data_IF_716162068491
#
_entry.id   IF_716162068491
#
_cell.length_a   1.000
_cell.length_b   1.000
_cell.length_c   1.000
_cell.angle_alpha   90.00
_cell.angle_beta   90.00
_cell.angle_gamma   90.00
#
_symmetry.space_group_name_H-M   'P 1'
#
loop_
_entity.id
_entity.type
_entity.pdbx_description
1 polymer ?
#
# COMPACT_ATOMS: atom_id res chain seq x y z
N UNK A 1 -7.26 -16.47 13.55
CA UNK A 1 -5.86 -16.44 13.83
C UNK A 1 -5.64 -15.71 15.36
N UNK A 2 -5.48 -16.27 16.03
CA UNK A 2 -5.36 -15.50 17.31
C UNK A 2 -4.46 -14.75 17.39
N UNK A 3 -4.38 -13.37 17.41
CA UNK A 3 -3.44 -12.77 17.47
C UNK A 3 -2.64 -12.65 19.38
N UNK A 4 -1.53 -13.53 19.37
CA UNK A 4 -0.88 -13.64 20.86
C UNK A 4 0.26 -12.71 21.05
N UNK A 5 0.61 -11.27 19.92
CA UNK A 5 1.31 -10.24 20.24
C UNK A 5 0.60 -9.23 19.54
N UNK A 6 0.44 -7.89 20.35
CA UNK A 6 -0.88 -6.56 19.65
C UNK A 6 -0.29 -6.39 18.16
N UNK A 7 -1.56 -6.86 17.84
CA UNK A 7 -1.57 -6.25 16.30
C UNK A 7 -1.80 -4.79 16.31
N UNK A 8 -0.39 -4.33 16.38
CA UNK A 8 -0.34 -3.00 16.26
C UNK A 8 -0.71 -2.09 14.99
N UNK A 9 -1.19 -2.19 14.13
CA UNK A 9 -0.90 -1.68 12.96
C UNK A 9 -2.03 -2.11 11.96
N UNK A 10 -3.04 -1.82 11.20
CA UNK A 10 -4.34 -1.49 10.53
C UNK A 10 -3.63 -1.27 8.72
N UNK A 11 -3.55 -1.90 8.12
CA UNK A 11 -2.79 -2.00 6.65
C UNK A 11 -4.20 -2.00 5.77
N UNK A 12 -5.03 -1.29 4.70
CA UNK A 12 -5.84 -1.64 4.05
C UNK A 12 -5.03 -1.55 2.48
N UNK A 13 -5.46 -2.81 1.89
CA UNK A 13 -4.69 -2.80 0.54
C UNK A 13 -6.23 -3.27 -0.36
N UNK A 14 -5.61 -2.12 -1.75
CA UNK A 14 -6.67 -2.47 -3.05
C UNK A 14 -5.95 -2.71 -4.11
N UNK A 15 -6.96 -3.31 -5.00
CA UNK A 15 -6.93 -3.90 -6.08
C UNK A 15 -6.31 -4.02 -7.28
N UNK A 16 -5.53 -4.94 -8.30
CA UNK A 16 -4.85 -4.13 -9.76
C UNK A 16 -5.78 -4.40 -10.67
N UNK A 17 -5.04 -3.37 -11.76
CA UNK A 17 -5.38 -3.53 -13.45
C UNK A 17 -5.20 -5.19 -13.64
N UNK A 18 -5.87 -5.33 -14.54
CA UNK A 18 -5.92 -6.70 -15.37
C UNK A 18 -4.52 -6.38 -16.33
N UNK A 19 -3.82 -7.33 -16.42
CA UNK A 19 -2.59 -7.43 -17.40
C UNK A 19 -2.57 -8.29 -18.80
N UNK A 20 -1.92 -8.36 -19.73
CA UNK A 20 -1.14 -7.27 -20.22
C UNK A 20 -1.64 -6.47 -21.82
N UNK A 21 -1.70 -5.13 -22.02
CA UNK A 21 -2.12 -4.78 -23.53
C UNK A 21 -1.98 -3.29 -23.66
N UNK A 22 -1.02 -3.11 -24.78
CA UNK A 22 -0.92 -2.15 -26.10
C UNK A 22 -2.11 -1.10 -26.36
N UNK A 23 -2.95 -1.14 -24.69
CA UNK A 23 -4.17 0.15 -25.58
C UNK A 23 -4.98 0.34 -24.23
N UNK A 24 -4.33 1.92 -24.08
CA UNK A 24 -5.23 2.61 -22.72
C UNK A 24 -6.72 2.30 -22.47
N UNK A 25 -6.86 1.20 -21.58
CA UNK A 25 -7.82 1.63 -20.65
C UNK A 25 -8.16 0.20 -19.48
N UNK A 26 -7.15 0.44 -18.60
CA UNK A 26 -7.26 -0.38 -17.70
C UNK A 26 -8.44 -0.53 -16.52
N UNK A 27 -8.58 -2.03 -16.73
CA UNK A 27 -10.22 -2.33 -16.02
C UNK A 27 -9.64 -2.66 -14.32
N UNK A 28 -10.45 -1.65 -13.74
CA UNK A 28 -10.03 -1.77 -11.56
C UNK A 28 -10.56 -3.14 -11.99
N UNK A 29 -9.90 -4.16 -10.77
CA UNK A 29 -10.48 -5.32 -10.71
C UNK A 29 -11.18 -5.22 -9.09
N UNK A 30 -12.03 -5.99 -8.59
CA UNK A 30 -12.52 -6.24 -7.15
C UNK A 30 -12.12 -7.36 -6.89
N UNK A 31 -10.97 -7.90 -5.77
CA UNK A 31 -10.71 -9.44 -5.70
C UNK A 31 -9.99 -8.59 -4.46
N UNK A 32 -10.64 -9.53 -3.50
CA UNK A 32 -9.78 -9.06 -1.88
C UNK A 32 -8.58 -10.27 -1.76
N UNK A 33 -8.48 -11.12 -2.06
CA UNK A 33 -7.47 -11.70 -1.96
C UNK A 33 -6.06 -11.84 -3.04
N UNK A 34 -6.32 -10.96 -4.09
CA UNK A 34 -5.63 -10.85 -5.18
C UNK A 34 -3.83 -11.04 -4.54
N UNK A 35 -3.62 -10.46 -3.81
CA UNK A 35 -2.43 -10.00 -2.96
C UNK A 35 -2.42 -10.57 -2.10
N UNK A 36 -2.88 -12.39 -1.54
CA UNK A 36 -2.83 -12.87 -0.37
C UNK A 36 -1.05 -12.82 0.23
N UNK A 37 -0.48 -12.82 -0.87
CA UNK A 37 1.35 -13.48 -0.55
C UNK A 37 1.53 -11.54 0.05
N UNK A 38 1.61 -10.75 -0.55
CA UNK A 38 1.39 -9.99 0.48
C UNK A 38 1.27 -9.59 1.17
N UNK A 39 -0.78 -9.71 1.56
CA UNK A 39 -1.15 -9.28 2.88
C UNK A 39 -0.64 -10.53 3.95
N UNK A 40 -0.58 -11.44 3.60
CA UNK A 40 0.11 -12.92 4.39
C UNK A 40 1.11 -12.19 4.93
N UNK A 41 2.31 -11.82 4.07
CA UNK A 41 3.83 -11.66 5.05
C UNK A 41 3.59 -10.00 5.67
N UNK A 42 2.87 -9.54 5.58
CA UNK A 42 2.82 -8.31 6.01
C UNK A 42 1.85 -8.81 7.81
N UNK A 43 0.87 -9.64 7.78
CA UNK A 43 0.00 -9.96 8.51
C UNK A 43 0.92 -10.56 9.35
N UNK A 44 1.71 -11.48 9.07
CA UNK A 44 2.76 -12.36 9.81
C UNK A 44 3.78 -11.71 10.77
N UNK A 45 4.00 -10.21 10.40
CA UNK A 45 4.76 -9.34 11.21
C UNK A 45 3.77 -8.99 11.96
N UNK A 46 2.40 -9.19 12.08
CA UNK A 46 2.26 -8.58 13.66
C UNK A 46 0.64 -7.67 13.24
N UNK A 47 0.22 -7.36 12.20
CA UNK A 47 -0.31 -6.48 11.40
C UNK A 47 -2.23 -7.27 11.27
N UNK A 48 -3.15 -5.96 11.75
CA UNK A 48 -4.16 -6.79 10.97
C UNK A 48 -4.56 -6.13 10.19
N UNK A 49 -5.30 -6.83 8.57
CA UNK A 49 -5.28 -6.18 7.58
C UNK A 49 -6.33 -6.76 6.94
N UNK A 50 -6.89 -5.35 6.23
CA UNK A 50 -8.16 -5.19 6.01
C UNK A 50 -8.22 -5.41 3.75
N UNK A 51 -8.41 -6.30 3.29
CA UNK A 51 -8.55 -6.31 1.88
C UNK A 51 -9.84 -6.17 1.41
N UNK A 52 -10.57 -5.08 0.58
CA UNK A 52 -11.76 -4.67 0.00
C UNK A 52 -12.01 -5.68 -1.08
N UNK A 53 -12.98 -5.71 -1.68
CA UNK A 53 -13.37 -6.49 -2.53
C UNK A 53 -14.05 -8.25 -2.23
N UNK A 54 -14.70 -8.82 -2.75
CA UNK A 54 -14.92 -9.73 -2.65
C UNK A 54 -13.78 -11.01 -2.48
N UNK A 55 -14.32 -12.03 -1.45
CA UNK A 55 -13.14 -13.31 -1.44
C UNK A 55 -13.21 -13.52 -2.86
N UNK A 56 -13.04 -13.42 -3.80
CA UNK A 56 -13.05 -14.84 -4.75
C UNK A 56 -12.27 -15.54 -5.06
N UNK A 57 -12.74 -16.78 -5.32
CA UNK A 57 -12.05 -18.03 -5.29
C UNK A 57 -10.82 -18.19 -5.14
N UNK A 58 -9.93 -18.88 -3.71
CA UNK A 58 -9.01 -19.01 -3.80
C UNK A 58 -8.00 -19.54 -5.10
N UNK A 59 -7.16 -19.31 -5.49
CA UNK A 59 -6.35 -19.48 -6.85
C UNK A 59 -5.54 -20.80 -6.52
N UNK A 60 -5.48 -21.12 -5.78
CA UNK A 60 -4.34 -22.26 -5.40
C UNK A 60 -5.78 -23.49 -4.99
N UNK A 61 -6.46 -23.14 -4.59
CA UNK A 61 -7.83 -24.50 -4.23
C UNK A 61 -9.10 -24.49 -5.23
N UNK A 62 -8.79 -23.30 -6.05
CA UNK A 62 -9.38 -23.80 -7.06
C UNK A 62 -9.64 -22.57 -8.60
N UNK A 63 -9.45 -23.67 -9.87
CA UNK A 63 -8.78 -22.86 -10.88
C UNK A 63 -9.45 -21.62 -10.96
N UNK A 64 -8.83 -20.40 -11.71
CA UNK A 64 -9.28 -19.36 -11.85
C UNK A 64 -10.54 -19.66 -13.04
N UNK A 65 -11.46 -18.97 -11.71
CA UNK A 65 -12.89 -18.97 -12.43
C UNK A 65 -12.73 -17.65 -13.25
N UNK A 66 -13.06 -17.93 -14.71
CA UNK A 66 -13.09 -17.08 -15.83
C UNK A 66 -14.20 -15.92 -15.93
N UNK A 67 -14.86 -16.70 -15.05
CA UNK A 67 -16.52 -15.57 -14.70
C UNK A 67 -16.17 -14.68 -13.67
N UNK A 68 -15.00 -14.36 -12.67
CA UNK A 68 -15.12 -13.94 -11.16
C UNK A 68 -13.76 -12.69 -11.39
N UNK A 69 -13.29 -12.45 -12.05
CA UNK A 69 -12.79 -11.19 -12.24
C UNK A 69 -13.69 -10.11 -13.34
N UNK A 70 -14.76 -9.47 -12.05
CA UNK A 70 -15.57 -8.40 -12.59
C UNK A 70 -14.93 -7.04 -12.50
N UNK A 71 -14.47 -6.75 -14.05
CA UNK A 71 -13.93 -5.19 -13.81
C UNK A 71 -15.25 -4.16 -12.95
N UNK A 72 -14.43 -3.05 -12.08
CA UNK A 72 -15.40 -2.86 -11.12
C UNK A 72 -14.41 -1.44 -11.42
N UNK A 73 -15.51 -0.43 -11.09
CA UNK A 73 -14.83 0.78 -11.02
C UNK A 73 -14.14 0.72 -9.73
N UNK A 74 -13.39 2.19 -9.44
CA UNK A 74 -13.13 2.63 -8.09
C UNK A 74 -13.87 2.32 -7.39
N UNK A 75 -13.33 2.17 -5.92
CA UNK A 75 -14.82 1.83 -4.73
C UNK A 75 -13.46 2.90 -3.42
N UNK A 76 -13.30 3.90 -3.27
CA UNK A 76 -12.69 4.51 -2.41
C UNK A 76 -13.52 4.42 -0.98
N UNK A 77 -15.03 4.21 -1.18
CA UNK A 77 -15.85 4.42 -0.27
C UNK A 77 -15.65 2.74 0.73
N UNK A 78 -15.27 1.78 0.21
CA UNK A 78 -15.00 0.68 1.26
C UNK A 78 -13.41 0.96 1.41
N UNK A 79 -12.55 1.27 1.19
CA UNK A 79 -11.27 1.85 1.92
C UNK A 79 -11.74 2.97 3.46
N UNK A 80 -13.19 3.93 3.45
CA UNK A 80 -13.49 4.39 4.32
C UNK A 80 -14.05 3.52 5.49
N UNK A 81 -14.84 2.64 4.85
CA UNK A 81 -15.75 2.13 5.69
C UNK A 81 -15.12 1.06 6.41
N UNK A 82 -13.64 0.39 5.69
CA UNK A 82 -13.03 -0.28 6.57
C UNK A 82 -11.99 0.76 7.95
N UNK A 83 -11.75 2.02 7.74
CA UNK A 83 -11.10 2.66 8.59
C UNK A 83 -12.24 2.88 9.53
N UNK A 84 -13.38 2.99 9.46
CA UNK A 84 -14.49 3.47 10.63
C UNK A 84 -14.52 2.08 10.90
N UNK A 85 -14.82 0.90 10.25
CA UNK A 85 -14.76 -1.04 11.26
C UNK A 85 -13.97 -0.62 12.29
N UNK A 86 -12.27 -0.42 11.83
CA UNK A 86 -11.67 -0.45 12.38
C UNK A 86 -11.57 0.16 14.03
N UNK A 87 -12.01 1.56 13.80
CA UNK A 87 -12.22 2.64 14.96
C UNK A 87 -13.25 1.97 16.04
N UNK A 88 -14.35 1.52 15.13
CA UNK A 88 -15.54 0.48 15.83
C UNK A 88 -14.86 -0.14 16.90
N UNK A 89 -14.46 -0.86 16.21
CA UNK A 89 -13.60 -2.68 16.79
C UNK A 89 -12.70 -2.73 17.06
N UNK A 90 -11.58 -1.84 17.74
CA UNK A 90 -10.71 -1.82 17.64
C UNK A 90 -10.18 -1.91 19.67
N UNK A 91 -9.62 -2.53 20.30
CA UNK A 91 -9.77 -2.33 21.55
C UNK A 91 -10.99 -3.58 22.16
N UNK A 92 -11.56 -4.23 21.38
CA UNK A 92 -13.14 -5.24 21.60
C UNK A 92 -12.62 -6.43 21.33
N UNK A 93 -13.42 -7.27 22.35
CA UNK A 93 -13.78 -8.95 21.61
C UNK A 93 -12.24 -9.39 21.00
N UNK A 94 -12.61 -10.13 20.00
CA UNK A 94 -11.80 -10.55 19.02
C UNK A 94 -10.49 -9.65 19.16
N UNK A 95 -10.50 -8.64 18.92
CA UNK A 95 -9.75 -7.15 18.21
C UNK A 95 -9.16 -6.26 19.56
N UNK A 96 -9.16 -7.39 20.48
CA UNK A 96 -8.66 -6.32 21.68
C UNK A 96 -7.42 -5.91 21.83
N UNK A 97 -6.06 -6.86 20.80
CA UNK A 97 -5.06 -6.42 20.66
C UNK A 97 -4.96 -5.73 19.29
N UNK A 98 -5.92 -4.64 18.78
CA UNK A 98 -5.75 -3.91 17.86
C UNK A 98 -5.73 -3.00 18.32
N UNK A 99 -4.30 -1.75 17.54
CA UNK A 99 -4.53 -0.48 18.08
C UNK A 99 -5.16 0.73 16.71
N UNK A 100 -5.71 1.39 17.17
CA UNK A 100 -6.22 1.82 15.66
C UNK A 100 -5.52 3.10 15.82
N UNK A 101 -4.81 3.85 16.72
CA UNK A 101 -4.06 4.73 16.58
C UNK A 101 -2.78 4.76 15.68
N UNK A 102 -2.51 3.65 15.30
CA UNK A 102 -1.77 2.77 14.30
C UNK A 102 -2.41 2.46 13.18
N UNK A 103 -2.76 3.72 12.02
CA UNK A 103 -3.03 2.94 11.21
C UNK A 103 -2.89 3.17 9.48
N UNK A 104 -2.88 2.74 8.62
CA UNK A 104 -2.13 3.21 7.14
C UNK A 104 -3.27 2.89 5.99
N UNK A 105 -3.20 3.11 5.38
CA UNK A 105 -3.83 2.68 4.09
C UNK A 105 -2.86 2.69 2.72
N UNK A 106 -2.63 1.91 1.87
CA UNK A 106 -2.11 1.32 1.28
C UNK A 106 -3.11 0.78 -0.22
N UNK A 107 -2.50 1.08 -1.74
CA UNK A 107 -2.71 0.03 -2.54
C UNK A 107 -2.14 0.34 -3.77
N UNK A 108 -1.92 -1.02 -4.67
CA UNK A 108 -1.77 -0.61 -6.28
C UNK A 108 -2.76 -0.23 -6.97
N UNK A 109 -1.79 -0.21 -8.14
CA UNK A 109 -2.67 0.48 -9.23
C UNK A 109 -4.33 1.28 -8.83
N UNK A 110 -5.34 0.94 -9.25
CA UNK A 110 -6.22 2.04 -9.39
C UNK A 110 -6.38 1.79 -7.77
N UNK A 111 -5.98 0.90 -7.30
CA UNK A 111 -6.55 1.07 -5.20
C UNK A 111 -5.46 2.02 -4.68
N UNK A 112 -4.26 2.29 -5.47
CA UNK A 112 -3.14 3.23 -5.19
C UNK A 112 -4.07 4.76 -5.19
N UNK A 113 -5.00 4.48 -6.22
CA UNK A 113 -5.74 5.94 -6.39
C UNK A 113 -6.93 6.38 -5.50
N UNK A 114 -7.62 4.89 -4.93
CA UNK A 114 -8.64 4.77 -4.20
C UNK A 114 -7.66 5.53 -2.51
N UNK A 115 -6.09 4.39 -2.38
CA UNK A 115 -5.77 5.55 -1.16
C UNK A 115 -5.56 6.80 -0.84
N UNK A 116 -5.26 6.89 -1.95
CA UNK A 116 -5.07 8.96 -1.97
C UNK A 116 -6.71 8.90 -1.66
N UNK A 117 -7.62 8.46 -2.47
CA UNK A 117 -9.20 9.33 -1.91
C UNK A 117 -9.44 9.09 -0.52
N UNK A 118 -9.18 8.07 0.12
CA UNK A 118 -9.58 7.43 1.49
C UNK A 118 -8.34 8.13 2.59
N UNK A 119 -7.66 8.27 2.05
CA UNK A 119 -6.79 8.45 3.58
C UNK A 119 -6.20 10.12 3.29
N UNK A 120 -5.76 10.42 2.13
CA UNK A 120 -5.31 12.50 2.09
C UNK A 120 -5.98 13.19 3.08
N UNK A 121 -7.09 13.20 3.24
CA UNK A 121 -7.54 14.21 4.14
C UNK A 121 -8.50 13.44 5.85
N UNK A 122 -8.11 12.37 5.78
CA UNK A 122 -8.35 11.27 7.30
C UNK A 122 -7.88 11.28 8.39
N UNK A 123 -7.97 12.06 9.00
CA UNK A 123 -6.66 12.39 10.24
C UNK A 123 -6.46 11.28 11.37
N UNK A 124 -6.79 10.29 11.00
CA UNK A 124 -7.07 8.86 11.32
C UNK A 124 -5.77 8.03 11.15
N UNK A 125 -5.39 8.33 9.63
CA UNK A 125 -4.49 8.00 8.51
C UNK A 125 -2.84 8.00 8.83
N UNK A 126 -2.53 7.88 9.10
CA UNK A 126 -0.73 8.17 9.53
C UNK A 126 -0.03 8.41 8.18
N UNK A 127 0.00 7.33 7.38
CA UNK A 127 0.47 7.43 6.34
C UNK A 127 -0.03 6.57 5.28
N UNK A 128 0.45 6.96 3.56
CA UNK A 128 0.26 6.49 2.37
C UNK A 128 0.69 5.10 2.03
N UNK A 129 0.68 4.23 1.46
CA UNK A 129 1.31 3.15 0.63
C UNK A 129 1.18 3.40 -1.04
N UNK A 130 2.18 3.53 -1.81
CA UNK A 130 1.48 3.44 -3.26
C UNK A 130 2.50 2.86 -4.21
N UNK A 131 1.75 1.74 -4.35
CA UNK A 131 2.21 0.94 -5.47
C UNK A 131 2.40 0.43 -6.39
N UNK A 132 2.40 1.01 -7.58
CA UNK A 132 3.12 1.00 -9.01
C UNK A 132 1.56 1.45 -9.52
N UNK A 133 1.58 2.90 -9.01
CA UNK A 133 0.15 3.62 -9.25
C UNK A 133 0.63 4.82 -8.99
N UNK A 134 -0.11 5.95 -9.67
CA UNK A 134 0.04 7.32 -9.22
C UNK A 134 -1.15 7.74 -10.10
N UNK A 135 -1.41 9.32 -10.16
CA UNK A 135 -2.46 9.93 -10.82
C UNK A 135 -2.52 10.06 -12.14
N UNK A 136 -3.77 10.02 -12.71
CA UNK A 136 -4.25 9.58 -14.15
C UNK A 136 -3.63 11.09 -14.78
N UNK A 137 -3.51 12.14 -14.97
CA UNK A 137 -3.09 12.91 -15.38
C UNK A 137 -2.22 14.03 -14.07
N UNK A 138 -1.40 14.87 -15.08
CA UNK A 138 -0.77 16.21 -14.68
C UNK A 138 -1.64 16.71 -13.76
N UNK A 139 -2.74 16.89 -14.33
CA UNK A 139 -3.67 18.28 -13.21
C UNK A 139 -3.97 17.38 -12.43
N UNK A 140 -4.67 16.04 -11.89
CA UNK A 140 -4.85 15.47 -10.93
C UNK A 140 -3.53 15.30 -9.77
N UNK A 141 -2.56 14.79 -10.59
CA UNK A 141 -1.04 15.33 -9.61
C UNK A 141 -0.91 15.85 -8.87
N UNK A 142 -1.20 17.46 -9.55
CA UNK A 142 -1.11 18.41 -9.04
C UNK A 142 -1.63 18.93 -7.71
N UNK A 143 -3.42 18.60 -8.28
CA UNK A 143 -4.82 18.23 -7.16
C UNK A 143 -4.30 18.13 -5.89
N UNK A 144 -3.90 16.67 -6.22
CA UNK A 144 -3.98 15.74 -5.01
C UNK A 144 -2.75 15.55 -4.59
N UNK A 145 -1.79 15.03 -5.30
CA UNK A 145 -0.12 15.03 -4.56
C UNK A 145 0.21 16.43 -3.90
N UNK A 146 0.16 16.86 -4.65
CA UNK A 146 0.94 18.51 -5.25
C UNK A 146 0.33 18.96 -3.72
N UNK A 147 -0.45 18.56 -3.34
CA UNK A 147 -1.40 18.71 -2.13
C UNK A 147 -1.05 18.30 -0.59
N UNK A 148 -0.42 17.05 -1.00
CA UNK A 148 -0.33 15.79 0.38
C UNK A 148 0.40 16.19 1.19
N UNK A 149 0.24 16.77 2.76
CA UNK A 149 0.95 16.69 3.51
C UNK A 149 1.26 15.92 4.77
N UNK A 150 0.88 14.34 4.58
CA UNK A 150 0.83 13.39 5.20
C UNK A 150 2.33 12.16 4.48
N UNK A 151 2.89 11.58 5.49
CA UNK A 151 4.11 10.94 5.02
C UNK A 151 3.47 9.69 3.61
N UNK A 152 4.24 10.07 2.70
CA UNK A 152 3.64 9.13 1.83
C UNK A 152 4.76 8.34 0.78
N UNK A 153 4.68 7.38 0.74
CA UNK A 153 5.58 6.05 0.04
C UNK A 153 5.54 5.61 -1.11
N UNK A 154 6.24 5.53 -2.45
CA UNK A 154 6.07 4.98 -3.83
C UNK A 154 7.01 3.52 -3.81
N UNK A 155 6.16 2.80 -4.05
CA UNK A 155 7.33 1.36 -4.75
C UNK A 155 6.32 1.17 -5.66
N UNK A 156 7.86 1.23 -6.93
CA UNK A 156 7.02 1.24 -8.32
C UNK A 156 7.78 0.26 -9.10
N UNK A 157 7.09 0.40 -10.13
CA UNK A 157 7.65 -1.27 -11.02
C UNK A 157 8.71 -0.85 -12.34
N UNK A 158 9.08 0.24 -12.09
CA UNK A 158 10.21 0.88 -12.96
C UNK A 158 9.92 1.16 -14.42
N UNK A 159 10.51 1.45 -15.22
CA UNK A 159 9.93 1.95 -16.85
C UNK A 159 9.27 1.69 -17.62
N UNK A 160 8.86 -0.02 -17.52
CA UNK A 160 8.24 -0.94 -17.99
C UNK A 160 6.78 -0.71 -17.18
N UNK A 161 6.95 -0.79 -16.03
CA UNK A 161 5.45 -0.27 -15.64
C UNK A 161 4.57 0.45 -15.83
N UNK A 162 3.33 0.56 -16.28
CA UNK A 162 2.26 1.47 -16.86
C UNK A 162 2.04 2.34 -15.68
N UNK A 163 2.09 2.47 -14.76
CA UNK A 163 1.77 3.48 -13.98
C UNK A 163 2.93 3.98 -13.34
N UNK A 164 4.56 3.60 -13.65
CA UNK A 164 5.77 4.38 -13.25
C UNK A 164 5.89 6.10 -13.69
N UNK A 165 5.43 6.26 -14.93
CA UNK A 165 5.68 7.60 -14.95
C UNK A 165 4.24 8.61 -14.42
N UNK A 166 3.29 8.19 -13.77
CA UNK A 166 2.63 8.67 -12.83
C UNK A 166 3.10 8.88 -11.55
N UNK A 167 3.43 7.83 -11.17
CA UNK A 167 3.56 7.54 -9.54
C UNK A 167 4.94 8.35 -9.62
N UNK A 168 6.00 8.13 -10.75
CA UNK A 168 7.11 9.22 -10.62
C UNK A 168 6.59 10.62 -10.98
N UNK A 169 5.68 11.26 -11.82
CA UNK A 169 5.12 12.53 -11.15
C UNK A 169 4.60 12.91 -9.77
N UNK A 170 4.07 12.05 -9.39
CA UNK A 170 2.98 12.48 -8.08
C UNK A 170 3.92 12.92 -6.81
N UNK A 171 5.31 11.79 -7.26
CA UNK A 171 6.31 12.57 -6.27
C UNK A 171 7.08 13.40 -6.26
N UNK A 172 7.39 13.68 -7.51
CA UNK A 172 7.63 15.31 -8.21
C UNK A 172 7.12 16.48 -7.76
N UNK A 173 5.69 16.11 -7.88
CA UNK A 173 4.90 17.44 -7.69
C UNK A 173 4.51 17.23 -5.96
N UNK A 174 4.87 16.41 -5.06
CA UNK A 174 4.70 16.64 -3.47
C UNK A 174 5.08 17.85 -3.33
N UNK A 175 4.22 18.94 -1.93
CA UNK A 175 5.44 19.67 -1.59
C UNK A 175 6.77 19.18 -0.89
N UNK A 176 7.58 20.16 -0.84
CA UNK A 176 8.89 20.41 -0.56
C UNK A 176 9.13 20.06 1.15
N UNK A 177 7.93 20.13 1.52
CA UNK A 177 7.75 19.71 3.33
C UNK A 177 6.97 18.37 3.04
N UNK A 178 6.94 17.48 2.40
CA UNK A 178 6.35 16.48 2.89
C UNK A 178 7.05 15.30 3.00
N UNK A 179 7.18 14.49 3.89
CA UNK A 179 8.02 13.19 4.10
C UNK A 179 7.35 12.57 3.07
N UNK A 180 8.49 11.92 2.17
CA UNK A 180 8.15 10.79 1.11
C UNK A 180 9.33 9.92 0.66
N UNK A 181 8.99 8.63 0.35
CA UNK A 181 9.81 7.98 -0.33
C UNK A 181 9.96 7.76 -1.43
N UNK A 182 10.17 7.56 -2.64
CA UNK A 182 10.22 6.87 -3.53
C UNK A 182 11.41 5.85 -4.27
N UNK A 183 10.69 4.30 -4.18
CA UNK A 183 11.57 3.18 -4.62
C UNK A 183 11.08 2.63 -5.40
N UNK A 184 11.85 2.60 -7.09
CA UNK A 184 11.91 1.87 -7.93
C UNK A 184 12.41 -0.04 -8.14
N UNK A 185 11.82 -0.78 -8.36
CA UNK A 185 12.38 -1.79 -9.17
C UNK A 185 12.07 -2.48 -10.23
N UNK A 186 12.61 -3.11 -10.62
CA UNK A 186 12.54 -3.87 -12.38
C UNK A 186 11.30 -4.76 -12.55
N UNK A 187 10.54 -5.24 -12.29
CA UNK A 187 9.54 -6.08 -12.23
C UNK A 187 8.24 -5.39 -12.74
N UNK A 188 8.14 -4.86 -13.52
CA UNK A 188 6.68 -4.26 -14.07
C UNK A 188 5.53 -4.33 -12.96
N UNK A 189 4.23 -4.34 -13.63
CA UNK A 189 2.66 -3.44 -12.20
C UNK A 189 3.13 -4.77 -11.56
N UNK A 190 3.07 -5.92 -11.86
CA UNK A 190 1.83 -7.09 -11.18
C UNK A 190 3.49 -7.95 -10.74
N UNK A 191 4.27 -8.19 -11.38
CA UNK A 191 5.21 -9.49 -11.24
C UNK A 191 5.94 -9.67 -9.84
N UNK A 192 6.52 -8.36 -9.39
CA UNK A 192 6.65 -8.54 -7.73
C UNK A 192 5.62 -9.24 -6.54
N UNK A 193 3.90 -8.58 -7.30
CA UNK A 193 3.20 -8.78 -5.88
C UNK A 193 2.77 -10.91 -6.22
N UNK A 194 3.40 -11.40 -7.52
CA UNK A 194 3.10 -12.92 -7.56
C UNK A 194 4.81 -13.85 -6.97
N UNK A 195 5.48 -12.91 -6.78
CA UNK A 195 6.65 -13.81 -6.00
C UNK A 195 6.40 -14.14 -4.44
N UNK A 196 6.90 -15.24 -4.20
CA UNK A 196 6.67 -15.94 -3.04
C UNK A 196 6.53 -14.48 -2.00
N UNK A 197 5.88 -14.51 -1.16
CA UNK A 197 5.69 -13.38 0.16
C UNK A 197 5.60 -11.90 -0.73
N UNK A 198 5.49 -11.99 -1.92
CA UNK A 198 5.24 -10.96 -2.67
C UNK A 198 6.55 -10.10 -2.88
N UNK A 199 7.67 -10.36 -2.32
CA UNK A 199 9.11 -10.44 -3.03
C UNK A 199 9.41 -8.87 -2.44
N UNK A 200 9.82 -8.01 -3.37
CA UNK A 200 10.51 -6.76 -3.25
C UNK A 200 9.30 -6.04 -2.57
N UNK A 201 8.20 -6.08 -3.02
CA UNK A 201 7.36 -5.18 -2.06
C UNK A 201 6.71 -5.83 -1.05
N UNK A 202 6.76 -6.94 -1.00
CA UNK A 202 6.31 -7.46 0.16
C UNK A 202 7.48 -6.84 1.80
N UNK A 203 8.44 -7.05 0.86
CA UNK A 203 9.73 -6.78 1.61
C UNK A 203 9.58 -4.91 2.33
N UNK A 204 9.28 -3.83 1.41
CA UNK A 204 9.59 -2.65 1.68
C UNK A 204 8.06 -2.63 1.79
N UNK A 205 6.95 -3.66 1.80
CA UNK A 205 5.73 -3.45 2.97
C UNK A 205 6.12 -3.77 4.45
N UNK A 206 7.01 -4.42 4.68
CA UNK A 206 7.15 -5.26 6.12
C UNK A 206 8.24 -3.92 6.76
N UNK A 207 9.14 -3.22 5.93
CA UNK A 207 9.61 -2.38 6.22
C UNK A 207 9.06 -0.68 6.68
N UNK A 208 8.15 -0.70 6.23
CA UNK A 208 6.71 0.75 6.52
C UNK A 208 6.27 0.02 7.78
N UNK A 209 5.64 -1.27 8.13
CA UNK A 209 4.73 -1.53 9.20
C UNK A 209 6.07 -1.44 10.29
N UNK A 210 7.52 -2.06 9.95
CA UNK A 210 7.66 -1.90 11.45
C UNK A 210 8.08 -0.53 11.61
N UNK A 211 8.77 0.42 10.55
CA UNK A 211 8.53 1.58 11.50
C UNK A 211 7.98 2.29 11.19
N UNK A 212 6.95 2.71 10.51
CA UNK A 212 5.87 4.23 10.89
C UNK A 212 4.82 3.39 11.73
N UNK A 213 4.39 2.01 11.94
CA UNK A 213 3.39 1.78 12.48
C UNK A 213 3.76 1.13 14.13
N UNK A 214 4.84 0.48 13.92
CA UNK A 214 5.10 -0.59 14.99
C UNK A 214 6.81 0.41 16.15
N UNK A 215 7.23 1.28 15.43
CA UNK A 215 7.98 2.55 16.01
C UNK A 215 9.34 2.03 15.83
N UNK A 216 9.68 0.96 14.97
CA UNK A 216 11.03 -0.14 15.01
C UNK A 216 11.78 0.66 13.86
N UNK A 217 13.13 1.42 14.62
CA UNK A 217 13.82 2.00 13.43
C UNK A 217 14.72 1.23 13.07
N UNK A 218 14.44 0.23 12.67
CA UNK A 218 15.19 -0.89 11.71
C UNK A 218 14.75 -0.98 10.84
N UNK A 219 13.59 -0.38 10.68
CA UNK A 219 13.02 -0.20 9.26
C UNK A 219 12.80 1.02 8.59
N UNK A 220 13.19 2.04 9.27
CA UNK A 220 13.48 3.74 9.27
C UNK A 220 15.10 3.19 8.21
N UNK A 221 16.17 2.50 9.04
CA UNK A 221 17.04 2.61 8.45
C UNK A 221 17.29 1.92 7.05
N UNK A 222 16.57 0.83 6.44
CA UNK A 222 16.09 0.48 5.49
C UNK A 222 15.66 1.79 4.42
N UNK A 223 14.69 2.62 4.58
CA UNK A 223 14.88 4.05 3.75
C UNK A 223 15.92 4.96 3.32
N UNK A 224 16.26 5.15 5.02
CA UNK A 224 17.66 5.89 4.99
C UNK A 224 19.12 5.76 5.30
N UNK A 225 19.49 4.13 5.52
CA UNK A 225 20.68 3.77 5.46
C UNK A 225 20.77 2.84 4.29
N UNK A 226 20.22 2.63 2.96
CA UNK A 226 20.24 1.95 2.02
C UNK A 226 19.88 0.61 1.77
N UNK A 227 19.28 -0.14 2.96
CA UNK A 227 18.54 -1.24 2.88
C UNK A 227 18.17 -1.50 1.71
N UNK A 228 17.11 -0.83 1.10
CA UNK A 228 16.59 -1.10 0.06
C UNK A 228 17.69 -1.69 -1.11
N UNK A 229 18.55 -1.07 -1.20
CA UNK A 229 19.52 -1.80 -2.15
C UNK A 229 20.18 -3.11 -2.14
N UNK A 230 19.10 -3.92 -0.87
CA UNK A 230 19.91 -5.29 -1.14
C UNK A 230 18.31 -6.17 -1.56
N UNK A 231 17.22 -5.40 -1.41
CA UNK A 231 15.89 -6.04 -1.67
C UNK A 231 15.21 -5.89 -2.97
N UNK A 232 16.10 -5.95 -4.33
CA UNK A 232 15.88 -5.90 -5.27
C UNK A 232 15.50 -4.68 -5.65
N UNK A 233 15.27 -3.56 -5.22
CA UNK A 233 15.18 -2.00 -5.55
C UNK A 233 16.14 -1.50 -6.54
N UNK A 234 15.82 -0.85 -7.91
CA UNK A 234 17.44 -0.51 -8.57
C UNK A 234 17.48 1.09 -8.19
N UNK A 235 16.68 1.47 -7.88
CA UNK A 235 16.72 3.07 -7.33
C UNK A 235 15.89 3.90 -6.14
N UNK A 236 16.09 4.49 -5.67
CA UNK A 236 15.24 5.19 -4.92
C UNK A 236 15.56 6.79 -4.32
N UNK A 237 14.61 7.61 -3.67
CA UNK A 237 15.09 9.02 -3.40
C UNK A 237 14.05 9.06 -2.19
N UNK A 238 14.52 10.37 -1.25
CA UNK A 238 13.29 10.52 -0.23
C UNK A 238 13.54 11.93 0.04
N UNK A 239 12.71 12.60 0.87
CA UNK A 239 12.58 13.54 0.88
C UNK A 239 12.17 13.62 2.85
N UNK A 240 12.76 14.58 3.56
CA UNK A 240 11.75 14.75 4.53
C UNK A 240 11.61 13.73 5.70
N UNK A 241 12.13 12.53 5.69
CA UNK A 241 11.67 11.24 6.70
C UNK A 241 12.11 11.54 7.69
N UNK A 242 13.01 12.50 8.20
CA UNK A 242 13.37 13.27 10.08
C UNK A 242 12.21 13.73 10.32
N UNK A 243 11.29 14.27 9.70
CA UNK A 243 10.28 14.75 10.14
C UNK A 243 9.12 13.61 10.88
N UNK A 244 9.21 12.51 10.39
CA UNK A 244 8.09 11.54 10.51
C UNK A 244 8.06 11.06 12.24
N UNK A 245 7.37 11.34 12.83
CA UNK A 245 7.05 10.81 14.49
C UNK A 245 6.09 9.81 13.79
N UNK A 246 7.07 8.96 14.82
CA UNK A 246 6.34 7.22 14.56
C UNK A 246 5.72 7.47 16.57
N UNK A 247 4.81 6.33 16.69
CA UNK A 247 4.63 5.75 17.60
C UNK A 247 5.45 4.92 18.50
N UNK A 248 5.42 4.59 19.70
CA UNK A 248 6.24 4.28 20.91
C UNK A 248 6.14 2.66 19.90
N UNK A 249 7.71 2.01 20.40
CA UNK A 249 8.31 0.79 20.20
C UNK A 249 7.60 -0.33 20.62
N UNK A 250 7.02 -1.23 19.79
CA UNK A 250 6.06 -2.71 19.90
C UNK A 250 6.33 -3.50 19.50
#
# INVERSE_FOLDING_TARGET
ITLKTPASSIIHFTNPFNQPLEQGNGACVSQGLRFRGFLGEIASHGALLIATGPTATDPETRPRSTNTTVASSQNPAALTQAIDWVFANAGKGLYVNVDSSRLAVWGQSCGGLEAYTAASHDDRVHHIGIFNSGQLSANTSLAVAGTMMKPIFYFLGGPTDIAYKNGMLDYSNLPKTTPAFVGNHDKGHSAAFDDLNAGIVGNAGTQLLRWLLRGDETGRAWFTMGGWKTSGFVSASYQNLDKIVTPSAI
#
